data_IF_857704117065
#
_entry.id   IF_857704117065
#
_cell.length_a   1.000
_cell.length_b   1.000
_cell.length_c   1.000
_cell.angle_alpha   90.00
_cell.angle_beta   90.00
_cell.angle_gamma   90.00
#
_symmetry.space_group_name_H-M   'P 1'
#
loop_
_entity.id
_entity.type
_entity.pdbx_description
1 polymer ?
#
# COMPACT_ATOMS: atom_id res chain seq x y z
N UNK A 1 3.68 -22.05 10.63
CA UNK A 1 2.62 -21.48 9.36
C UNK A 1 1.38 -21.24 9.80
N UNK A 2 0.48 -21.68 11.03
CA UNK A 2 -0.65 -21.33 11.35
C UNK A 2 -1.06 -19.68 12.05
N UNK A 3 0.01 -18.80 12.17
CA UNK A 3 0.21 -17.84 12.60
C UNK A 3 0.17 -16.59 11.38
N UNK A 4 0.68 -16.35 10.18
CA UNK A 4 1.33 -16.66 8.97
C UNK A 4 0.01 -15.72 8.40
N UNK A 5 -0.46 -16.39 7.75
CA UNK A 5 -2.02 -15.88 7.42
C UNK A 5 -2.91 -15.00 8.06
N UNK A 6 -2.85 -15.02 9.42
CA UNK A 6 -3.35 -13.65 10.01
C UNK A 6 -2.30 -12.19 9.73
N UNK A 7 -0.70 -13.01 10.04
CA UNK A 7 0.13 -11.57 9.76
C UNK A 7 -0.47 -11.57 8.70
N UNK A 8 -0.15 -11.41 7.50
CA UNK A 8 -0.33 -11.50 6.11
C UNK A 8 -1.25 -10.48 6.44
N UNK A 9 -2.59 -10.49 6.29
CA UNK A 9 -3.96 -10.21 6.44
C UNK A 9 -3.81 -9.13 7.61
N UNK A 10 -3.52 -9.05 8.39
CA UNK A 10 -3.01 -7.61 9.31
C UNK A 10 -2.19 -6.97 8.58
N UNK A 11 -1.09 -6.74 8.00
CA UNK A 11 -0.30 -6.38 7.53
C UNK A 11 -1.02 -5.38 6.20
N UNK A 12 -1.80 -6.73 5.60
CA UNK A 12 -2.29 -5.92 4.27
C UNK A 12 -3.46 -4.92 4.93
N UNK A 13 -4.16 -5.28 5.94
CA UNK A 13 -5.11 -4.14 6.42
C UNK A 13 -4.31 -2.90 6.71
N UNK A 14 -3.43 -2.94 7.49
CA UNK A 14 -2.69 -1.89 7.98
C UNK A 14 -2.00 -1.13 7.02
N UNK A 15 -1.47 -1.47 6.09
CA UNK A 15 -0.93 -1.00 4.52
C UNK A 15 -2.32 -0.41 3.93
N UNK A 16 -3.20 -1.00 3.63
CA UNK A 16 -4.65 -0.50 2.99
C UNK A 16 -5.20 1.12 3.45
N UNK A 17 -5.40 0.59 4.72
CA UNK A 17 -5.16 2.00 5.83
C UNK A 17 -4.78 2.98 5.34
N UNK A 18 -3.43 2.79 6.39
CA UNK A 18 -2.08 3.45 6.06
C UNK A 18 -1.93 4.54 4.49
N UNK A 19 -2.06 3.59 3.64
CA UNK A 19 -2.53 4.29 2.03
C UNK A 19 -3.86 4.80 1.70
N UNK A 20 -4.83 4.43 2.07
CA UNK A 20 -6.25 5.20 1.91
C UNK A 20 -6.43 6.38 2.65
N UNK A 21 -5.58 6.62 3.78
CA UNK A 21 -6.08 7.93 4.90
C UNK A 21 -4.66 8.78 4.06
N UNK A 22 -3.56 8.40 3.18
CA UNK A 22 -3.01 9.51 2.54
C UNK A 22 -2.80 9.80 1.81
N UNK A 23 -3.94 8.73 0.72
CA UNK A 23 -4.03 9.11 -0.64
C UNK A 23 -5.53 9.81 -0.58
N UNK A 24 -6.71 9.80 0.20
CA UNK A 24 -7.97 9.95 0.02
C UNK A 24 -8.20 11.30 1.30
N UNK A 25 -7.72 11.05 2.00
CA UNK A 25 -8.03 12.20 3.05
C UNK A 25 -6.97 13.51 2.92
N UNK A 26 -5.58 13.11 3.38
CA UNK A 26 -4.29 14.01 3.06
C UNK A 26 -4.08 14.46 2.23
N UNK A 27 -3.61 13.70 1.16
CA UNK A 27 -2.88 14.21 -0.18
C UNK A 27 -4.44 14.11 -1.57
N UNK A 28 -4.66 14.08 -1.67
CA UNK A 28 -5.99 14.16 -2.69
C UNK A 28 -6.22 15.17 -2.99
N UNK A 29 -6.26 16.48 -3.05
CA UNK A 29 -6.25 17.50 -3.42
C UNK A 29 -4.63 17.94 -4.48
N UNK A 30 -3.53 17.28 -3.78
CA UNK A 30 -2.54 17.72 -4.64
C UNK A 30 -2.70 16.51 -6.19
N UNK A 31 -3.11 15.57 -5.87
CA UNK A 31 -3.16 14.44 -6.98
C UNK A 31 -4.68 15.77 -7.98
N UNK A 32 -5.87 15.70 -7.43
CA UNK A 32 -7.03 16.18 -8.23
C UNK A 32 -6.25 17.63 -8.83
N UNK A 33 -5.90 18.70 -8.17
CA UNK A 33 -4.93 20.13 -8.73
C UNK A 33 -3.69 19.62 -9.67
N UNK A 34 -2.88 18.78 -9.36
CA UNK A 34 -2.23 18.18 -10.61
C UNK A 34 -2.87 17.82 -11.90
N UNK A 35 -3.62 16.75 -12.35
CA UNK A 35 -4.58 16.17 -13.10
C UNK A 35 -5.66 17.49 -13.75
N UNK A 36 -6.07 18.09 -13.05
CA UNK A 36 -6.85 19.28 -13.36
C UNK A 36 -5.58 20.46 -14.27
N UNK A 37 -4.48 20.42 -13.69
CA UNK A 37 -3.77 21.20 -14.31
C UNK A 37 -3.10 20.78 -15.81
N UNK A 38 -3.03 19.19 -16.05
CA UNK A 38 -3.12 18.51 -16.88
C UNK A 38 -4.21 18.94 -18.15
N UNK A 39 -5.23 19.37 -17.57
CA UNK A 39 -6.75 19.32 -18.40
C UNK A 39 -7.49 17.85 -18.20
N UNK A 40 -6.82 17.14 -17.31
CA UNK A 40 -7.72 15.57 -17.09
C UNK A 40 -8.49 15.46 -15.76
N UNK A 41 -8.84 14.45 -15.79
CA UNK A 41 -9.97 14.02 -14.66
C UNK A 41 -9.34 13.20 -13.79
N UNK A 42 -9.11 13.39 -12.54
CA UNK A 42 -8.69 12.58 -11.23
C UNK A 42 -9.59 11.47 -11.21
N UNK A 43 -8.89 9.97 -11.59
CA UNK A 43 -9.47 8.85 -11.36
C UNK A 43 -9.56 8.50 -9.94
N UNK A 44 -10.41 8.84 -9.08
CA UNK A 44 -11.35 8.24 -8.41
C UNK A 44 -12.22 7.56 -8.26
N UNK A 45 -12.39 6.37 -8.96
CA UNK A 45 -13.29 5.34 -9.30
C UNK A 45 -12.65 3.95 -7.99
N UNK A 46 -13.84 3.11 -7.14
CA UNK A 46 -13.27 2.45 -6.78
C UNK A 46 -12.72 1.32 -6.87
N UNK A 47 -12.91 1.00 -8.35
CA UNK A 47 -12.00 -0.07 -9.01
C UNK A 47 -10.35 0.22 -8.51
N UNK A 48 -10.33 1.55 -8.49
CA UNK A 48 -8.50 1.88 -8.64
C UNK A 48 -8.15 1.56 -6.75
N UNK A 49 -8.99 1.58 -5.95
CA UNK A 49 -8.95 0.67 -4.33
C UNK A 49 -9.40 -0.36 -4.28
N UNK A 50 -9.68 -1.28 -5.01
CA UNK A 50 -9.84 -2.27 -5.20
C UNK A 50 -8.38 -3.04 -5.56
N UNK A 51 -7.70 -1.99 -7.04
CA UNK A 51 -6.83 -2.43 -7.51
C UNK A 51 -5.47 -2.10 -6.30
N UNK A 52 -5.02 -1.49 -5.51
CA UNK A 52 -4.63 -0.68 -4.17
C UNK A 52 -4.89 -1.82 -3.27
N UNK A 53 -6.00 -2.47 -2.86
CA UNK A 53 -6.11 -3.33 -2.37
C UNK A 53 -5.06 -4.87 -2.55
N UNK A 54 -5.64 -5.31 -3.32
CA UNK A 54 -4.44 -5.99 -3.94
C UNK A 54 -3.36 -5.85 -4.02
N UNK A 55 -2.56 -4.71 -4.20
CA UNK A 55 -1.14 -4.19 -4.29
C UNK A 55 -0.38 -4.11 -3.00
N UNK A 56 -1.42 -4.30 -1.79
CA UNK A 56 -1.34 -4.40 -0.76
C UNK A 56 -0.98 -5.60 0.20
N UNK A 57 -2.14 -6.53 -0.48
CA UNK A 57 -2.06 -7.93 0.02
C UNK A 57 -0.67 -8.50 -0.81
N UNK A 58 -0.63 -8.36 -2.06
CA UNK A 58 1.34 -8.33 -2.40
C UNK A 58 2.13 -8.40 -1.83
N UNK A 59 2.46 -6.84 -1.51
CA UNK A 59 3.01 -6.02 -0.51
C UNK A 59 3.92 -6.52 0.46
N UNK A 60 2.22 -6.89 1.17
CA UNK A 60 2.73 -7.77 2.87
C UNK A 60 3.15 -9.25 2.13
N UNK A 61 2.70 -9.79 1.58
CA UNK A 61 3.23 -11.45 1.67
C UNK A 61 4.66 -10.63 0.85
N UNK A 62 4.91 -10.21 0.26
CA UNK A 62 6.63 -9.93 0.02
C UNK A 62 7.51 -9.31 0.98
N UNK A 63 6.77 -8.74 1.81
CA UNK A 63 7.29 -8.21 3.22
C UNK A 63 7.68 -9.43 4.02
N UNK A 64 6.61 -10.44 3.89
CA UNK A 64 6.77 -11.99 4.63
C UNK A 64 7.66 -12.47 3.75
N UNK A 65 7.66 -12.71 3.09
CA UNK A 65 8.60 -13.45 2.16
C UNK A 65 9.89 -13.13 2.90
N UNK A 66 10.57 -11.77 2.69
CA UNK A 66 11.95 -11.06 2.77
C UNK A 66 12.04 -11.10 4.92
N UNK A 67 10.93 -11.01 5.40
CA UNK A 67 11.38 -11.35 6.85
C UNK A 67 11.68 -12.76 7.27
N UNK A 68 11.21 -13.81 6.47
CA UNK A 68 12.21 -15.28 6.51
C UNK A 68 13.60 -14.69 5.92
N UNK A 69 14.27 -14.27 5.82
CA UNK A 69 15.57 -14.42 4.90
C UNK A 69 16.38 -13.09 5.48
N UNK A 70 15.69 -11.97 5.49
CA UNK A 70 16.71 -10.62 6.06
C UNK A 70 16.16 -10.49 7.77
N UNK A 71 17.03 -9.70 8.62
CA UNK A 71 16.78 -8.84 10.03
C UNK A 71 15.56 -7.65 9.21
N UNK A 72 15.46 -7.81 10.43
CA UNK A 72 14.26 -6.48 10.79
C UNK A 72 14.36 -5.44 9.57
N UNK A 73 15.81 -4.64 10.31
CA UNK A 73 16.40 -3.14 9.84
C UNK A 73 16.67 -3.70 8.33
N UNK A 74 17.00 -4.89 7.17
CA UNK A 74 16.99 -5.05 6.35
C UNK A 74 15.75 -4.82 5.23
N UNK A 75 14.33 -5.80 6.10
CA UNK A 75 13.39 -6.35 5.38
C UNK A 75 12.41 -4.83 5.26
N UNK A 76 12.63 -3.60 6.77
CA UNK A 76 12.66 -2.52 6.65
C UNK A 76 12.71 -1.98 5.46
N UNK A 77 14.11 -2.09 5.26
CA UNK A 77 14.88 -0.73 4.52
C UNK A 77 14.31 -1.70 2.94
N UNK A 78 14.76 -2.30 2.54
CA UNK A 78 14.01 -3.14 1.76
C UNK A 78 12.65 -2.73 1.08
N UNK A 79 11.86 -2.82 2.20
CA UNK A 79 10.39 -2.74 1.81
C UNK A 79 10.16 -0.95 2.11
N UNK A 80 10.85 -0.41 2.38
CA UNK A 80 10.36 1.05 2.38
C UNK A 80 10.90 1.55 0.96
N UNK A 81 12.07 0.70 0.29
CA UNK A 81 12.32 1.76 -0.74
C UNK A 81 11.29 1.21 -2.25
N UNK A 82 10.22 0.09 -1.51
CA UNK A 82 9.22 -0.32 -2.60
C UNK A 82 7.83 0.27 -2.12
N UNK A 83 7.61 0.70 -1.57
CA UNK A 83 6.40 1.43 -0.46
C UNK A 83 6.33 3.08 -1.07
#
# INVERSE_FOLDING_TARGET
MKKLVPAILLATIWIGISEFVRNEFLFKHFWVDHYASLGLAFPSEPVNGAVWGLWSLLFAAGITILSHRYTLLQTTGIAWLFA
#
